data_IF_937341770244
#
_entry.id   IF_937341770244
#
_cell.length_a   1.000
_cell.length_b   1.000
_cell.length_c   1.000
_cell.angle_alpha   90.00
_cell.angle_beta   90.00
_cell.angle_gamma   90.00
#
_symmetry.space_group_name_H-M   'P 1'
#
loop_
_entity.id
_entity.type
_entity.pdbx_description
1 polymer ?
#
# COMPACT_ATOMS: atom_id res chain seq x y z
N UNK A 1 -23.47 32.15 -18.18
CA UNK A 1 -21.93 32.58 -17.54
C UNK A 1 -21.55 32.35 -16.28
N UNK A 2 -22.42 32.13 -14.82
CA UNK A 2 -22.15 32.24 -14.04
C UNK A 2 -22.33 30.31 -13.48
N UNK A 3 -23.32 30.03 -13.93
CA UNK A 3 -23.59 28.38 -14.02
C UNK A 3 -22.47 27.33 -14.34
N UNK A 4 -21.33 28.06 -15.59
CA UNK A 4 -20.87 27.05 -16.46
C UNK A 4 -19.51 27.45 -15.98
N UNK A 5 -18.93 28.56 -15.03
CA UNK A 5 -17.76 28.98 -13.97
C UNK A 5 -18.03 27.80 -13.20
N UNK A 6 -19.16 27.96 -12.22
CA UNK A 6 -19.58 26.86 -11.32
C UNK A 6 -19.21 25.92 -11.70
N UNK A 7 -19.86 25.01 -12.28
CA UNK A 7 -19.94 23.41 -13.08
C UNK A 7 -18.52 22.96 -13.26
N UNK A 8 -17.04 24.24 -14.19
CA UNK A 8 -16.01 24.02 -14.21
C UNK A 8 -15.26 23.66 -12.96
N UNK A 9 -15.54 24.43 -12.24
CA UNK A 9 -14.60 24.63 -10.73
C UNK A 9 -15.06 23.15 -9.91
N UNK A 10 -16.23 22.95 -10.33
CA UNK A 10 -16.93 21.68 -9.03
C UNK A 10 -16.49 20.60 -10.16
N UNK A 11 -16.42 19.92 -11.53
CA UNK A 11 -15.42 19.43 -11.56
C UNK A 11 -14.28 19.38 -11.63
N UNK A 12 -13.72 20.34 -11.32
CA UNK A 12 -12.12 20.36 -11.54
C UNK A 12 -11.93 20.17 -10.08
N UNK A 13 -12.32 20.57 -9.16
CA UNK A 13 -12.47 19.89 -7.71
C UNK A 13 -12.48 18.67 -7.50
N UNK A 14 -13.53 18.54 -7.65
CA UNK A 14 -14.10 16.93 -7.68
C UNK A 14 -12.82 16.28 -8.24
N UNK A 15 -12.33 15.77 -9.35
CA UNK A 15 -11.75 15.04 -10.12
C UNK A 15 -10.13 15.58 -9.02
N UNK A 16 -9.98 16.69 -8.40
CA UNK A 16 -8.36 16.84 -8.07
C UNK A 16 -8.82 16.23 -6.54
N UNK A 17 -9.90 16.08 -5.64
CA UNK A 17 -9.98 15.29 -4.55
C UNK A 17 -10.10 13.92 -4.50
N UNK A 18 -11.28 13.36 -5.49
CA UNK A 18 -11.16 12.08 -6.18
C UNK A 18 -9.59 11.26 -6.34
N UNK A 19 -8.98 11.95 -7.28
CA UNK A 19 -7.40 10.93 -7.23
C UNK A 19 -6.60 11.35 -6.06
N UNK A 20 -6.94 12.30 -5.08
CA UNK A 20 -5.56 12.43 -3.75
C UNK A 20 -6.71 11.26 -2.95
N UNK A 21 -7.79 10.85 -2.63
CA UNK A 21 -8.54 10.03 -2.05
C UNK A 21 -8.41 8.40 -2.76
N UNK A 22 -8.59 8.58 -3.84
CA UNK A 22 -8.37 6.94 -4.60
C UNK A 22 -6.67 7.06 -3.86
N UNK A 23 -5.88 7.89 -4.19
CA UNK A 23 -4.49 7.71 -3.67
C UNK A 23 -4.29 7.09 -2.24
N UNK A 24 -4.83 7.73 -1.44
CA UNK A 24 -4.57 7.64 -0.05
C UNK A 24 -5.01 5.87 0.36
N UNK A 25 -6.37 6.11 -0.39
CA UNK A 25 -7.59 5.01 -0.42
C UNK A 25 -6.33 3.30 -0.92
N UNK A 26 -5.60 3.60 -1.47
CA UNK A 26 -5.43 2.51 -2.71
C UNK A 26 -3.89 2.28 -1.10
N UNK A 27 -3.02 3.12 -0.80
CA UNK A 27 -1.83 3.55 0.23
C UNK A 27 -2.12 2.26 1.19
N UNK A 28 -3.58 2.75 2.12
CA UNK A 28 -3.91 2.01 3.28
C UNK A 28 -4.25 0.78 2.94
N UNK A 29 -4.91 0.35 1.65
CA UNK A 29 -5.71 -0.49 1.80
C UNK A 29 -4.63 -2.06 1.56
N UNK A 30 -3.16 -1.36 0.62
CA UNK A 30 -2.06 -2.02 0.33
C UNK A 30 -1.34 -2.34 2.00
N UNK A 31 -1.45 -1.41 2.88
CA UNK A 31 -0.60 -2.06 4.20
C UNK A 31 -1.69 -2.65 4.65
N UNK A 32 -3.21 -2.56 4.99
CA UNK A 32 -3.74 -3.55 5.39
C UNK A 32 -3.51 -5.07 4.94
N UNK A 33 -3.61 -4.96 3.36
CA UNK A 33 -3.38 -6.30 3.27
C UNK A 33 -2.41 -6.81 3.36
N UNK A 34 -1.12 -6.26 3.32
CA UNK A 34 0.05 -6.61 4.28
C UNK A 34 0.24 -7.08 5.34
N UNK A 35 -0.46 -6.15 6.12
CA UNK A 35 -0.37 -6.60 7.54
C UNK A 35 -0.90 -8.06 7.71
N UNK A 36 -2.17 -8.59 7.00
CA UNK A 36 -3.28 -9.80 7.17
C UNK A 36 -2.47 -10.86 6.51
N UNK A 37 -1.23 -10.29 5.58
CA UNK A 37 -0.64 -11.59 4.67
C UNK A 37 0.73 -11.93 5.77
N UNK A 38 1.02 -11.06 6.83
CA UNK A 38 2.36 -11.55 7.33
C UNK A 38 1.59 -11.73 8.64
N UNK A 39 0.81 -11.85 8.95
CA UNK A 39 -0.20 -12.44 10.32
C UNK A 39 -0.33 -13.91 10.14
N UNK A 40 -1.15 -13.99 8.41
CA UNK A 40 -1.20 -15.33 8.50
C UNK A 40 -0.15 -15.94 7.91
N UNK A 41 1.17 -15.68 7.42
CA UNK A 41 2.12 -16.73 6.93
C UNK A 41 2.81 -16.78 8.51
N UNK A 42 2.61 -15.63 9.83
CA UNK A 42 3.27 -16.23 10.95
C UNK A 42 2.66 -17.14 11.97
N UNK A 43 0.58 -17.18 11.54
CA UNK A 43 0.28 -17.89 12.27
C UNK A 43 0.81 -19.30 11.64
N UNK A 44 0.51 -19.44 9.86
CA UNK A 44 0.68 -20.93 9.35
C UNK A 44 2.12 -21.26 9.55
N UNK A 45 2.86 -20.35 10.33
CA UNK A 45 4.62 -20.72 10.72
C UNK A 45 4.80 -21.57 12.16
N UNK A 46 3.77 -21.08 13.03
CA UNK A 46 3.69 -20.97 14.10
C UNK A 46 2.68 -22.81 14.37
N UNK A 47 2.18 -22.83 13.43
CA UNK A 47 1.49 -24.44 13.29
C UNK A 47 2.57 -25.37 13.05
N UNK A 48 3.70 -25.15 12.24
CA UNK A 48 4.91 -25.64 12.13
C UNK A 48 6.19 -26.21 13.02
N UNK A 49 6.47 -25.01 13.52
CA UNK A 49 7.46 -24.85 14.49
C UNK A 49 7.54 -25.40 15.76
N UNK A 50 8.75 -26.25 16.29
CA UNK A 50 8.62 -26.81 17.24
C UNK A 50 8.33 -24.97 18.57
N UNK A 51 7.87 -25.95 19.39
CA UNK A 51 7.71 -24.63 20.40
C UNK A 51 8.39 -23.85 20.95
N UNK A 52 10.03 -24.74 21.56
CA UNK A 52 10.87 -23.92 21.59
C UNK A 52 11.73 -22.99 21.07
N UNK A 53 11.23 -22.97 19.52
CA UNK A 53 11.80 -22.03 18.46
C UNK A 53 10.49 -21.02 18.26
N UNK A 54 9.40 -21.29 18.62
CA UNK A 54 8.26 -20.35 18.44
C UNK A 54 8.33 -18.99 19.29
N UNK A 55 8.77 -19.67 21.42
CA UNK A 55 9.23 -18.73 22.22
C UNK A 55 10.68 -17.98 21.72
N UNK A 56 11.63 -18.52 21.38
CA UNK A 56 12.66 -17.78 21.28
C UNK A 56 12.77 -16.82 20.17
N UNK A 57 11.79 -16.91 19.14
CA UNK A 57 11.49 -15.80 18.27
C UNK A 57 10.90 -14.69 18.71
N UNK A 58 10.03 -15.05 19.95
CA UNK A 58 8.74 -14.32 20.33
C UNK A 58 9.68 -13.27 21.07
N UNK A 59 11.06 -13.84 21.81
CA UNK A 59 11.83 -12.80 22.33
C UNK A 59 12.63 -11.42 21.47
N UNK A 60 13.13 -12.10 20.68
CA UNK A 60 13.66 -11.14 19.44
C UNK A 60 12.86 -10.23 18.97
N UNK A 61 11.30 -11.02 18.03
CA UNK A 61 10.45 -9.85 17.55
C UNK A 61 9.32 -9.24 17.99
N UNK A 62 9.48 -8.05 18.28
CA UNK A 62 8.69 -7.02 18.94
C UNK A 62 7.69 -7.69 17.90
N UNK A 63 6.02 -7.35 19.28
CA UNK A 63 4.65 -6.95 18.96
C UNK A 63 4.14 -6.14 17.61
N UNK A 64 5.16 -5.14 17.91
CA UNK A 64 4.62 -4.63 16.58
C UNK A 64 5.39 -4.00 14.90
N UNK A 65 6.47 -5.56 15.05
CA UNK A 65 7.08 -5.80 13.69
C UNK A 65 6.18 -5.91 12.22
N UNK A 66 5.03 -7.13 12.81
CA UNK A 66 4.33 -7.39 11.24
C UNK A 66 3.97 -5.86 10.64
N UNK A 67 3.58 -4.84 12.07
CA UNK A 67 3.39 -3.27 11.20
C UNK A 67 3.93 -2.77 10.73
N UNK A 68 5.64 -2.51 11.24
CA UNK A 68 6.74 -2.09 10.77
C UNK A 68 7.13 -2.48 9.12
N UNK A 69 6.96 -3.61 9.36
CA UNK A 69 7.54 -4.31 7.92
C UNK A 69 6.22 -4.15 7.16
N UNK A 70 5.01 -4.37 7.16
CA UNK A 70 4.07 -3.89 6.03
C UNK A 70 4.17 -2.38 6.02
N UNK A 71 4.55 -1.40 6.86
CA UNK A 71 4.83 -0.18 6.38
C UNK A 71 5.79 -0.30 5.25
N UNK A 72 6.87 -1.10 5.57
CA UNK A 72 8.07 -1.15 4.66
C UNK A 72 7.71 -1.86 3.33
N UNK A 73 7.03 -2.70 3.34
CA UNK A 73 6.72 -3.46 2.02
C UNK A 73 5.61 -2.89 1.24
N UNK A 74 4.71 -1.63 1.91
CA UNK A 74 3.66 -0.87 1.14
C UNK A 74 4.87 0.25 0.42
N UNK A 75 5.96 0.72 1.07
CA UNK A 75 6.38 2.06 0.21
C UNK A 75 7.44 1.50 -0.68
N UNK A 76 7.78 0.21 -0.41
CA UNK A 76 8.46 -0.62 -1.79
C UNK A 76 7.27 -0.69 -3.06
N UNK A 77 6.26 -1.09 -2.51
CA UNK A 77 5.44 -1.27 -3.79
C UNK A 77 4.79 -0.29 -4.28
N UNK A 78 5.09 1.05 -3.70
CA UNK A 78 4.44 2.26 -4.44
C UNK A 78 5.22 3.16 -4.93
N UNK A 79 7.40 2.48 -4.55
CA UNK A 79 7.88 2.85 -5.66
C UNK A 79 8.01 2.16 -6.95
N UNK A 80 7.88 0.97 -6.99
CA UNK A 80 7.52 -0.01 -7.77
C UNK A 80 6.56 0.01 -8.71
N UNK A 81 5.32 0.80 -8.59
CA UNK A 81 4.39 1.28 -9.31
C UNK A 81 4.70 2.26 -9.76
N UNK A 82 5.31 3.70 -9.34
CA UNK A 82 6.14 4.83 -10.07
C UNK A 82 6.94 4.53 -11.01
N UNK A 83 7.90 3.36 -10.71
CA UNK A 83 8.56 3.23 -11.97
C UNK A 83 8.50 2.72 -13.25
N UNK A 84 7.61 1.81 -12.68
CA UNK A 84 6.66 1.26 -14.09
C UNK A 84 5.63 1.68 -14.90
N UNK A 85 4.72 3.01 -13.75
CA UNK A 85 4.53 3.95 -14.51
C UNK A 85 5.38 5.01 -15.67
N UNK A 86 6.48 5.41 -15.12
CA UNK A 86 7.56 6.25 -15.88
C UNK A 86 8.02 5.04 -16.93
N UNK A 87 8.24 3.80 -16.75
CA UNK A 87 8.36 3.05 -17.67
C UNK A 87 7.23 2.93 -19.01
N UNK A 88 6.18 3.24 -18.67
CA UNK A 88 4.89 2.73 -19.54
C UNK A 88 5.04 3.87 -20.15
N UNK A 89 4.79 5.56 -19.62
CA UNK A 89 5.00 6.31 -20.22
C UNK A 89 6.05 6.74 -21.39
N UNK A 90 7.11 6.18 -20.67
CA UNK A 90 8.56 6.38 -22.23
C UNK A 90 8.27 5.29 -23.41
N UNK A 91 7.87 4.34 -22.71
CA UNK A 91 7.10 3.38 -24.13
C UNK A 91 6.52 3.74 -24.84
N UNK A 92 5.05 3.99 -24.28
CA UNK A 92 4.21 4.91 -25.35
C UNK A 92 4.94 6.01 -25.76
N UNK A 93 6.01 6.88 -26.03
CA UNK A 93 6.28 8.17 -26.43
C UNK A 93 7.52 8.02 -27.10
N UNK A 94 7.77 6.62 -27.35
CA UNK A 94 8.88 5.51 -28.66
C UNK A 94 8.04 4.90 -29.96
N UNK A 95 6.30 5.24 -29.13
CA UNK A 95 5.58 4.79 -30.68
C UNK A 95 5.02 5.82 -31.47
#
# INVERSE_FOLDING_TARGET
>A
VAMSVFGWFLTWFTKRTAMNLTIIALVSALALVNLLALKGILSGLSYVLPPGISEGFAMVIPSNAPACLSAVFSARVIRWVWEWKAWAIAWMSHV
#
